data_IF_700373392137
#
_entry.id   IF_700373392137
#
_cell.length_a   1.000
_cell.length_b   1.000
_cell.length_c   1.000
_cell.angle_alpha   90.00
_cell.angle_beta   90.00
_cell.angle_gamma   90.00
#
_symmetry.space_group_name_H-M   'P 1'
#
loop_
_entity.id
_entity.type
_entity.pdbx_description
1 polymer ?
#
# COMPACT_ATOMS: atom_id res chain seq x y z
N UNK A 1 2.93 -11.21 -0.12
CA UNK A 1 1.86 -11.28 0.83
C UNK A 1 1.70 -10.91 1.95
N UNK A 2 1.69 -9.85 2.90
CA UNK A 2 2.21 -10.00 4.38
C UNK A 2 0.87 -11.08 4.87
N UNK A 3 1.42 -12.59 5.26
CA UNK A 3 0.42 -13.23 5.77
C UNK A 3 -0.10 -12.82 7.63
N UNK A 4 -0.52 -11.83 7.56
CA UNK A 4 -0.92 -11.82 9.01
C UNK A 4 -2.25 -12.24 8.97
N UNK A 5 -3.16 -12.71 9.98
CA UNK A 5 -4.49 -13.00 9.66
C UNK A 5 -5.22 -11.93 9.97
N UNK A 6 -4.66 -10.69 10.45
CA UNK A 6 -5.58 -9.20 11.15
C UNK A 6 -6.32 -8.98 9.54
N UNK A 7 -5.63 -8.68 8.55
CA UNK A 7 -5.48 -8.17 7.22
C UNK A 7 -7.09 -8.99 6.85
N UNK A 8 -7.53 -10.21 6.88
CA UNK A 8 -8.56 -10.74 6.54
C UNK A 8 -9.81 -11.01 7.25
N UNK A 9 -9.21 -10.83 8.68
CA UNK A 9 -10.14 -10.46 9.92
C UNK A 9 -11.65 -8.93 9.05
N UNK A 10 -12.52 -9.86 9.41
CA UNK A 10 -13.68 -8.26 8.92
C UNK A 10 -14.38 -7.86 9.70
N UNK A 11 -13.74 -8.40 11.02
CA UNK A 11 -14.13 -7.79 12.60
C UNK A 11 -13.60 -6.40 12.90
N UNK A 12 -12.37 -6.66 12.04
CA UNK A 12 -11.38 -4.83 11.89
C UNK A 12 -11.80 -4.49 10.88
N UNK A 13 -12.17 -2.88 11.61
CA UNK A 13 -12.52 -1.73 10.46
C UNK A 13 -11.51 -1.55 9.64
N UNK A 14 -11.49 -1.10 8.65
CA UNK A 14 -10.25 -0.95 7.47
C UNK A 14 -9.85 -0.07 7.86
N UNK A 15 -10.24 0.72 8.94
CA UNK A 15 -9.81 2.48 8.99
C UNK A 15 -8.44 1.89 9.72
N UNK A 16 -9.19 0.47 11.19
CA UNK A 16 -7.84 0.28 11.97
C UNK A 16 -6.84 -0.52 11.06
N UNK A 17 -7.26 -1.29 10.12
CA UNK A 17 -5.68 -2.05 9.28
C UNK A 17 -5.03 -0.55 8.44
N UNK A 18 -5.97 0.16 7.54
CA UNK A 18 -5.18 1.48 7.10
C UNK A 18 -3.79 1.85 8.22
N UNK A 19 -4.07 2.47 9.52
CA UNK A 19 -3.19 3.09 10.61
C UNK A 19 -2.52 1.99 10.75
N UNK A 20 -2.58 0.75 10.62
CA UNK A 20 -1.32 -0.29 11.15
C UNK A 20 -0.68 -0.46 10.03
N UNK A 21 -1.12 -0.03 8.90
CA UNK A 21 -0.26 0.29 7.50
C UNK A 21 0.47 1.06 7.16
N UNK A 22 -0.50 2.18 7.74
CA UNK A 22 0.89 3.59 8.01
C UNK A 22 1.76 3.36 8.67
N UNK A 23 1.45 3.01 9.99
CA UNK A 23 2.84 3.11 11.12
C UNK A 23 3.66 1.76 10.56
N UNK A 24 3.59 1.05 10.24
CA UNK A 24 4.63 -0.35 10.04
C UNK A 24 4.85 -0.80 8.75
N UNK A 25 3.97 -1.00 8.18
CA UNK A 25 4.17 -1.36 6.69
C UNK A 25 4.91 -0.37 5.87
N UNK A 26 4.49 1.03 5.67
CA UNK A 26 4.59 2.26 4.78
C UNK A 26 5.93 2.77 4.94
N UNK A 27 6.46 2.56 6.51
CA UNK A 27 7.93 3.56 6.44
C UNK A 27 9.46 2.23 5.77
N UNK A 28 8.50 0.98 6.32
CA UNK A 28 9.56 -0.21 5.78
C UNK A 28 9.87 -0.02 4.32
N UNK A 29 8.62 0.11 3.91
CA UNK A 29 8.80 0.30 2.17
C UNK A 29 9.33 1.34 1.52
N UNK A 30 9.16 2.60 2.85
CA UNK A 30 10.22 3.40 2.14
C UNK A 30 11.30 3.92 2.32
N UNK A 31 11.83 2.84 3.54
CA UNK A 31 13.51 2.80 3.63
C UNK A 31 13.46 2.25 2.87
N UNK A 32 13.14 1.44 2.55
CA UNK A 32 13.78 0.10 0.95
C UNK A 32 14.05 0.71 -0.04
N UNK A 33 13.04 1.78 -0.48
CA UNK A 33 13.62 2.93 -1.63
C UNK A 33 13.64 3.65 -1.33
N UNK A 34 15.01 4.27 -0.41
CA UNK A 34 15.31 5.34 0.28
C UNK A 34 17.08 4.44 0.09
N UNK A 35 17.28 3.39 0.69
CA UNK A 35 18.35 2.51 0.53
C UNK A 35 18.72 2.08 -0.83
N UNK A 36 17.89 1.24 -1.79
CA UNK A 36 17.77 0.43 -2.51
C UNK A 36 18.03 1.71 -3.91
N UNK A 37 19.32 2.07 -4.65
CA UNK A 37 19.01 2.69 -6.19
C UNK A 37 17.53 2.09 -6.85
N UNK A 38 16.64 3.27 -6.88
CA UNK A 38 15.49 2.74 -7.41
C UNK A 38 15.42 2.64 -8.89
N UNK A 39 15.97 1.36 -9.59
CA UNK A 39 15.46 1.86 -10.66
C UNK A 39 14.00 1.26 -11.16
N UNK A 40 14.00 2.00 -12.02
CA UNK A 40 11.96 1.88 -12.77
C UNK A 40 12.01 0.56 -12.57
N UNK A 41 11.88 -0.93 -12.58
CA UNK A 41 11.66 -1.66 -12.43
C UNK A 41 11.07 -2.42 -11.04
N UNK A 42 12.30 -1.62 -10.10
CA UNK A 42 11.73 -1.39 -8.64
C UNK A 42 10.78 -0.45 -8.38
N UNK A 43 10.85 0.64 -8.63
CA UNK A 43 9.51 1.33 -7.94
C UNK A 43 8.50 0.61 -8.72
N UNK A 44 8.28 -0.17 -10.09
CA UNK A 44 6.54 -0.63 -10.61
C UNK A 44 6.51 -2.05 -9.71
N UNK A 45 7.61 -2.56 -9.25
CA UNK A 45 7.31 -3.28 -8.28
C UNK A 45 6.90 -3.31 -6.87
N UNK A 46 7.47 -1.67 -6.38
CA UNK A 46 7.05 -1.00 -5.33
C UNK A 46 5.34 -1.13 -5.06
N UNK A 47 5.11 -0.40 -6.31
CA UNK A 47 4.29 0.13 -6.47
C UNK A 47 2.54 -0.96 -6.77
N UNK A 48 3.00 -1.86 -7.38
CA UNK A 48 2.58 -3.26 -7.57
C UNK A 48 1.77 -3.57 -5.73
N UNK A 49 3.35 -3.87 -5.38
CA UNK A 49 2.96 -4.35 -4.01
C UNK A 49 2.08 -3.71 -3.11
N UNK A 50 2.19 -1.79 -3.54
CA UNK A 50 1.75 -1.21 -2.40
C UNK A 50 0.04 -1.15 -2.76
N UNK A 51 -0.31 -1.44 -4.00
CA UNK A 51 -1.61 -1.53 -5.07
C UNK A 51 -2.09 -2.70 -4.23
N UNK A 52 -1.23 -3.60 -4.43
CA UNK A 52 -1.94 -5.62 -3.81
C UNK A 52 -2.21 -5.27 -2.12
N UNK A 53 -1.41 -4.47 -1.46
CA UNK A 53 -1.82 -3.80 0.07
C UNK A 53 -3.18 -3.24 0.17
N UNK A 54 -3.07 -2.06 -0.46
CA UNK A 54 -4.28 -1.55 -0.62
C UNK A 54 -5.44 -2.25 -0.73
N UNK A 55 -5.41 -3.23 -2.12
CA UNK A 55 -6.99 -4.29 -2.19
C UNK A 55 -7.12 -5.01 -1.08
N UNK A 56 -6.14 -5.65 -0.46
CA UNK A 56 -6.03 -6.56 0.76
C UNK A 56 -7.02 -5.91 2.08
N UNK A 57 -6.37 -4.61 2.13
CA UNK A 57 -7.23 -3.59 3.76
C UNK A 57 -8.54 -3.24 3.17
N UNK A 58 -8.77 -2.98 1.96
CA UNK A 58 -10.40 -2.26 1.92
C UNK A 58 -10.98 -3.31 1.68
N UNK A 59 -10.45 -5.02 1.56
CA UNK A 59 -11.34 -6.01 1.42
C UNK A 59 -11.65 -6.58 -0.22
N UNK A 60 -11.38 -5.45 -1.20
CA UNK A 60 -11.69 -5.51 -2.69
C UNK A 60 -10.80 -6.91 -3.25
N UNK A 61 -11.46 -7.33 -4.21
CA UNK A 61 -10.59 -8.31 -5.29
C UNK A 61 -9.92 -7.90 -6.18
N UNK A 62 -9.19 -8.64 -7.20
CA UNK A 62 -9.02 -8.43 -8.40
C UNK A 62 -10.30 -8.62 -9.54
N UNK A 63 -11.32 -9.45 -8.53
CA UNK A 63 -12.43 -9.57 -9.91
C UNK A 63 -13.18 -8.22 -9.60
N UNK A 64 -13.45 -8.03 -8.55
CA UNK A 64 -14.33 -6.73 -8.60
C UNK A 64 -14.08 -5.65 -9.81
N UNK A 65 -12.73 -5.49 -10.40
CA UNK A 65 -12.26 -4.69 -11.30
C UNK A 65 -12.34 -3.20 -11.35
N UNK A 66 -12.04 -2.76 -10.14
CA UNK A 66 -11.55 -1.51 -9.32
C UNK A 66 -10.47 -1.21 -9.89
N UNK A 67 -10.47 0.11 -11.04
CA UNK A 67 -9.02 1.54 -11.37
C UNK A 67 -8.30 1.78 -9.92
N UNK A 68 -7.16 1.62 -10.28
CA UNK A 68 -5.97 1.75 -8.88
C UNK A 68 -6.54 3.20 -8.68
N UNK A 69 -6.97 4.07 -9.18
CA UNK A 69 -7.63 6.10 -9.09
C UNK A 69 -8.92 5.58 -7.99
N UNK A 70 -9.78 5.16 -8.33
CA UNK A 70 -10.37 4.58 -7.08
C UNK A 70 -10.31 3.56 -6.20
N UNK A 71 -9.34 2.64 -6.07
CA UNK A 71 -9.00 2.36 -4.56
C UNK A 71 -8.41 3.18 -3.93
N UNK A 72 -7.30 4.19 -4.53
CA UNK A 72 -6.46 5.31 -3.42
C UNK A 72 -7.45 6.18 -2.83
N UNK A 73 -8.57 6.41 -3.74
CA UNK A 73 -9.93 7.07 -3.15
C UNK A 73 -10.69 6.75 -2.16
N UNK A 74 -10.60 5.15 -1.72
CA UNK A 74 -11.35 4.47 -1.29
C UNK A 74 -10.52 4.22 0.15
N UNK A 75 -9.24 3.91 -0.39
CA UNK A 75 -8.39 3.82 1.02
C UNK A 75 -7.63 4.87 1.87
N UNK A 76 -7.85 6.50 1.40
CA UNK A 76 -7.54 7.64 1.34
C UNK A 76 -6.31 7.92 1.98
N UNK A 77 -5.57 7.27 0.46
CA UNK A 77 -4.22 6.99 0.08
C UNK A 77 -3.48 8.14 -0.69
N UNK A 78 -2.27 8.71 -0.89
CA UNK A 78 -1.96 9.24 -1.95
C UNK A 78 -1.06 8.22 -3.12
N UNK A 79 -1.07 8.21 -4.13
CA UNK A 79 0.18 7.47 -5.04
C UNK A 79 1.35 7.38 -4.18
N UNK A 80 2.04 6.40 -4.47
CA UNK A 80 3.30 6.16 -3.63
C UNK A 80 4.02 6.77 -4.24
N UNK A 81 4.50 6.87 -5.43
CA UNK A 81 5.34 7.80 -6.09
C UNK A 81 5.28 9.31 -5.43
N UNK A 82 4.20 9.84 -4.91
CA UNK A 82 4.17 10.94 -4.09
C UNK A 82 4.47 10.65 -2.95
N UNK A 83 4.07 10.04 -2.11
CA UNK A 83 4.65 9.45 -0.53
C UNK A 83 6.88 9.50 -0.89
N UNK A 84 7.32 9.00 -2.36
CA UNK A 84 8.57 8.54 -2.14
C UNK A 84 9.05 9.86 -2.28
N UNK A 85 8.23 10.79 -3.01
CA UNK A 85 8.49 12.29 -3.43
C UNK A 85 8.56 12.59 -2.36
N UNK A 86 7.74 12.99 -1.04
CA UNK A 86 7.80 13.72 0.42
C UNK A 86 8.85 13.49 1.26
N UNK A 87 9.51 11.71 1.42
CA UNK A 87 10.49 11.85 1.99
C UNK A 87 11.67 11.80 1.45
N UNK A 88 11.91 12.34 0.26
CA UNK A 88 12.99 12.21 -0.60
C UNK A 88 13.98 13.89 -0.53
N UNK A 89 12.72 14.61 0.00
CA UNK A 89 13.22 16.22 0.60
C UNK A 89 13.40 16.28 2.21
#
# INVERSE_FOLDING_TARGET
MLRMPIWYRKTVSCEAKMRIFRACILPVLLYGSEVWSLTMAQGRRLNTFYMACLRTLVGVTLGDRIFNEKLLELSGQPNLENIMRRNRL
#
